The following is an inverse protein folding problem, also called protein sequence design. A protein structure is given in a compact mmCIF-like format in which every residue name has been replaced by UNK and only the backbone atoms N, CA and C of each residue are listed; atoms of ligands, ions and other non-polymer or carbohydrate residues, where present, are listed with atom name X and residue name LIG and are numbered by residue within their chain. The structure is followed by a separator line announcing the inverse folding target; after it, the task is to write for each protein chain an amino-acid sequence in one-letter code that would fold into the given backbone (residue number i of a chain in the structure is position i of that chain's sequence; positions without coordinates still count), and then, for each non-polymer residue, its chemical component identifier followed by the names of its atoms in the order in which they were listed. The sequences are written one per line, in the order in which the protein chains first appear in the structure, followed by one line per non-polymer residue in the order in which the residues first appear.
data_IF_944468909668
#
_entry.id   IF_944468909668
#
_cell.length_a   1.000
_cell.length_b   1.000
_cell.length_c   1.000
_cell.angle_alpha   90.00
_cell.angle_beta   90.00
_cell.angle_gamma   90.00
#
_symmetry.space_group_name_H-M   'P 1'
#
loop_
_entity.id
_entity.type
_entity.pdbx_description
1 polymer ?
#
# COMPACT_ATOMS: atom_id res chain seq x y z
N UNK A 1 16.95 8.23 -11.82
CA UNK A 1 15.61 7.36 -12.20
C UNK A 1 14.56 7.00 -11.25
N UNK A 2 13.65 7.96 -11.99
CA UNK A 2 12.40 8.39 -11.17
C UNK A 2 11.92 7.03 -10.65
N UNK A 3 11.59 6.62 -9.65
CA UNK A 3 11.10 5.47 -8.95
C UNK A 3 9.48 6.01 -9.33
N UNK A 4 8.56 4.98 -9.97
CA UNK A 4 7.11 4.64 -10.47
C UNK A 4 6.70 4.59 -8.83
N UNK A 5 5.60 5.57 -8.57
CA UNK A 5 5.14 5.87 -7.07
C UNK A 5 3.77 6.43 -7.61
N UNK A 6 2.90 6.03 -7.39
CA UNK A 6 1.34 6.10 -7.37
C UNK A 6 0.86 6.39 -5.57
N UNK A 7 -0.36 7.25 -5.16
CA UNK A 7 -0.38 7.53 -3.69
C UNK A 7 -2.09 7.58 -4.71
N UNK A 8 -2.61 7.20 -3.26
CA UNK A 8 -4.39 7.32 -2.94
C UNK A 8 -4.75 7.24 -1.80
N UNK A 9 -5.69 8.48 -0.99
CA UNK A 9 -6.15 7.81 0.13
C UNK A 9 -7.74 7.64 0.57
N UNK A 10 -8.38 6.87 1.18
CA UNK A 10 -9.34 6.06 0.83
C UNK A 10 -10.12 6.55 2.14
N UNK A 11 -11.05 7.30 1.98
CA UNK A 11 -12.28 6.99 3.53
C UNK A 11 -12.74 5.63 3.57
N UNK A 12 -12.64 5.82 5.11
CA UNK A 12 -13.64 3.85 5.37
C UNK A 12 -13.84 4.53 6.87
N UNK A 13 -15.04 3.76 7.23
CA UNK A 13 -15.57 4.24 9.17
C UNK A 13 -15.12 5.51 9.59
N UNK A 14 -15.03 6.38 9.09
CA UNK A 14 -14.70 8.00 9.68
C UNK A 14 -12.98 7.80 9.96
N UNK A 15 -12.35 6.93 9.24
CA UNK A 15 -10.81 7.40 9.19
C UNK A 15 -10.34 7.44 7.69
N UNK A 16 -9.32 7.68 7.20
CA UNK A 16 -8.47 7.37 6.27
C UNK A 16 -7.39 6.37 6.16
N UNK A 17 -7.09 5.62 5.23
CA UNK A 17 -6.39 4.81 4.60
C UNK A 17 -5.56 5.43 3.58
N UNK A 18 -4.30 5.95 3.60
CA UNK A 18 -3.39 6.36 2.92
C UNK A 18 -2.40 5.36 2.51
N UNK A 19 -2.52 4.93 1.08
CA UNK A 19 -1.68 4.65 0.60
C UNK A 19 -0.61 5.19 -0.54
N UNK A 20 0.45 4.40 -0.19
CA UNK A 20 1.65 4.02 -1.51
C UNK A 20 1.88 3.10 -2.10
N UNK A 21 1.56 3.11 -3.63
CA UNK A 21 2.20 1.86 -4.20
C UNK A 21 3.44 2.22 -5.01
N UNK A 22 4.42 1.43 -5.09
CA UNK A 22 5.50 2.39 -5.61
C UNK A 22 6.81 0.78 -6.33
N UNK A 23 7.15 1.04 -7.46
CA UNK A 23 7.71 -0.28 -7.90
C UNK A 23 9.31 -0.76 -6.79
N UNK A 24 9.51 -1.89 -7.07
CA UNK A 24 10.88 -1.97 -6.62
C UNK A 24 12.05 -2.35 -7.17
N UNK A 25 12.63 -1.36 -7.20
CA UNK A 25 14.13 -0.78 -7.50
C UNK A 25 15.18 -2.14 -7.65
N UNK A 26 15.20 -3.14 -7.02
CA UNK A 26 16.26 -3.80 -6.75
C UNK A 26 15.46 -5.50 -6.34
N UNK A 27 14.33 -5.54 -6.69
CA UNK A 27 13.56 -6.66 -7.20
C UNK A 27 13.96 -7.65 -8.55
N UNK A 28 14.79 -8.53 -8.67
CA UNK A 28 15.55 -9.12 -9.77
C UNK A 28 14.12 -9.71 -10.50
N UNK A 29 14.22 -9.17 -11.64
CA UNK A 29 12.88 -9.98 -12.95
C UNK A 29 13.12 -11.05 -12.51
N UNK A 30 12.36 -11.58 -11.91
CA UNK A 30 12.00 -13.48 -11.94
C UNK A 30 11.47 -13.71 -13.52
N UNK A 31 12.14 -14.78 -14.02
CA UNK A 31 11.95 -15.57 -15.16
C UNK A 31 10.55 -15.75 -14.68
N UNK A 32 9.91 -15.16 -15.72
CA UNK A 32 8.39 -15.76 -15.89
C UNK A 32 7.65 -14.73 -15.72
N UNK A 33 8.01 -13.61 -14.42
CA UNK A 33 7.02 -12.69 -13.92
C UNK A 33 6.35 -11.71 -14.93
N UNK A 34 5.50 -11.48 -14.62
CA UNK A 34 4.13 -10.40 -15.90
C UNK A 34 4.81 -9.29 -15.81
N UNK A 35 5.64 -9.05 -15.05
CA UNK A 35 5.86 -7.22 -15.06
C UNK A 35 6.99 -6.99 -13.53
N UNK A 36 7.51 -5.54 -13.78
CA UNK A 36 7.84 -5.32 -12.69
C UNK A 36 7.27 -5.63 -11.20
N UNK A 37 8.31 -6.09 -9.76
CA UNK A 37 7.64 -6.11 -8.74
C UNK A 37 7.02 -4.36 -7.98
N UNK A 38 6.15 -4.41 -7.61
CA UNK A 38 5.31 -3.57 -6.72
C UNK A 38 4.91 -3.52 -5.72
N UNK A 39 5.19 -2.91 -4.72
CA UNK A 39 5.25 -2.87 -3.19
C UNK A 39 4.30 -1.77 -3.07
N UNK A 40 3.69 -2.01 -1.58
CA UNK A 40 2.96 -1.08 -0.94
C UNK A 40 3.18 -0.06 0.51
N UNK A 41 3.16 0.83 0.89
CA UNK A 41 3.10 1.83 2.08
C UNK A 41 1.50 1.83 2.49
N UNK A 42 1.42 1.73 3.77
CA UNK A 42 -0.06 2.44 4.12
C UNK A 42 0.07 3.22 5.93
N UNK A 43 -0.55 4.23 5.67
CA UNK A 43 -1.11 4.50 6.98
C UNK A 43 -2.33 5.13 7.05
N UNK A 44 -2.95 4.68 8.09
CA UNK A 44 -4.33 5.03 8.86
C UNK A 44 -3.90 6.41 9.54
N UNK A 45 -5.57 7.27 9.53
CA UNK A 45 -5.17 8.55 10.26
C UNK A 45 -6.96 9.12 10.35
N UNK A 46 -7.08 10.08 10.94
CA UNK A 46 -8.70 10.42 11.14
C UNK A 46 -8.69 11.82 10.00
N UNK A 47 -7.46 12.21 8.90
CA UNK A 47 -7.23 13.31 8.25
C UNK A 47 -7.10 12.88 6.82
N UNK A 48 -7.63 13.02 5.93
CA UNK A 48 -7.24 13.16 4.55
C UNK A 48 -5.58 13.59 3.92
N UNK A 49 -5.53 14.94 4.79
CA UNK A 49 -4.23 15.45 4.16
C UNK A 49 -3.22 14.49 4.25
N UNK A 50 -2.74 14.68 3.26
CA UNK A 50 -1.12 14.07 3.38
C UNK A 50 0.49 14.42 3.42
N UNK A 51 0.82 13.33 4.02
CA UNK A 51 2.06 13.53 5.10
C UNK A 51 2.79 12.47 4.48
N UNK A 52 3.90 12.82 4.17
CA UNK A 52 4.69 11.75 3.47
C UNK A 52 5.50 11.13 4.69
N UNK A 53 5.17 11.48 5.87
CA UNK A 53 6.44 11.01 6.67
C UNK A 53 6.06 10.12 7.80
N UNK A 54 4.50 9.69 7.28
CA UNK A 54 3.33 8.60 8.03
C UNK A 54 3.96 7.48 7.68
N UNK A 55 4.64 6.97 6.54
CA UNK A 55 4.42 5.51 6.13
C UNK A 55 6.03 5.14 7.10
N UNK A 56 5.21 3.83 7.55
CA UNK A 56 6.12 2.69 8.22
C UNK A 56 6.99 2.10 7.15
N UNK A 57 7.66 1.41 7.56
CA UNK A 57 8.39 0.22 6.59
C UNK A 57 7.34 -0.94 6.74
N UNK A 58 6.51 -1.31 5.53
CA UNK A 58 6.13 -2.36 5.35
C UNK A 58 7.02 -3.39 5.12
N UNK A 59 6.96 -4.54 5.85
CA UNK A 59 7.45 -5.89 5.59
C UNK A 59 7.12 -6.98 5.22
N UNK A 60 5.93 -6.80 3.99
CA UNK A 60 5.07 -7.67 3.70
C UNK A 60 5.82 -7.98 2.45
N UNK A 61 6.93 -8.48 2.59
CA UNK A 61 7.76 -9.44 1.64
C UNK A 61 7.20 -10.88 1.32
N UNK A 62 5.95 -10.97 1.52
CA UNK A 62 5.50 -12.79 1.63
C UNK A 62 4.72 -12.58 -0.04
N UNK A 63 3.97 -11.18 0.21
CA UNK A 63 3.19 -11.25 -1.21
C UNK A 63 3.84 -10.40 -2.32
N UNK A 64 3.63 -10.80 -3.80
CA UNK A 64 4.53 -10.56 -4.68
C UNK A 64 3.28 -9.63 -6.04
N UNK A 65 3.08 -8.09 -5.62
CA UNK A 65 2.36 -8.05 -6.44
C UNK A 65 3.23 -7.22 -8.14
N UNK A 66 2.62 -7.55 -8.78
CA UNK A 66 3.23 -7.28 -10.38
C UNK A 66 2.51 -6.48 -11.00
N UNK A 67 1.66 -5.59 -10.55
CA UNK A 67 0.89 -4.12 -11.05
C UNK A 67 1.25 -2.99 -10.18
N UNK A 68 0.79 -1.94 -10.51
CA UNK A 68 0.42 -1.09 -9.37
C UNK A 68 -1.16 -1.16 -8.65
N UNK A 69 -2.01 -1.31 -9.81
CA UNK A 69 -3.36 -1.54 -9.10
C UNK A 69 -3.76 -2.86 -8.26
N UNK A 70 -2.56 -3.69 -8.32
CA UNK A 70 -3.02 -4.91 -7.28
C UNK A 70 -2.21 -4.48 -6.28
N UNK A 71 -0.86 -3.89 -6.26
CA UNK A 71 -0.08 -3.09 -4.54
C UNK A 71 -1.55 -2.47 -3.78
N UNK A 72 -2.10 -1.30 -5.00
CA UNK A 72 -3.10 -0.72 -4.85
C UNK A 72 -4.23 -1.58 -3.66
N UNK A 73 -4.82 -2.25 -4.10
CA UNK A 73 -6.12 -2.87 -3.87
C UNK A 73 -5.65 -3.69 -2.61
N UNK A 74 -4.71 -4.48 -2.60
CA UNK A 74 -3.86 -5.19 -1.04
C UNK A 74 -3.89 -4.20 -0.21
N UNK A 75 -3.20 -3.00 -0.32
CA UNK A 75 -2.93 -2.01 0.69
C UNK A 75 -4.36 -1.19 1.18
N UNK A 76 -5.33 -1.30 0.61
CA UNK A 76 -6.50 -0.76 1.13
C UNK A 76 -7.50 -1.61 1.50
N UNK A 77 -7.68 -3.32 1.22
CA UNK A 77 -8.03 -4.35 1.67
C UNK A 77 -7.38 -4.61 3.22
N UNK A 78 -5.83 -4.58 3.64
CA UNK A 78 -5.47 -4.70 4.93
C UNK A 78 -5.83 -3.35 5.57
N UNK A 79 -5.74 -2.28 5.24
CA UNK A 79 -6.13 -0.87 5.47
C UNK A 79 -7.75 -0.87 6.26
N UNK A 80 -8.81 -1.71 5.51
CA UNK A 80 -10.21 -1.59 5.95
C UNK A 80 -9.94 -2.48 7.43
N UNK A 81 -9.12 -3.72 6.94
CA UNK A 81 -9.05 -4.34 7.62
C UNK A 81 -8.69 -3.80 9.33
N UNK A 82 -7.88 -3.42 9.02
CA UNK A 82 -7.15 -2.89 10.27
C UNK A 82 -8.19 -1.59 10.94
N UNK A 83 -8.79 -0.86 9.93
CA UNK A 83 -9.86 0.03 10.69
C UNK A 83 -10.75 -0.54 11.59
N UNK A 84 -11.08 -2.25 10.93
CA UNK A 84 -12.17 -2.78 11.75
C UNK A 84 -11.77 -3.18 12.92
N UNK A 85 -10.52 -3.56 12.87
CA UNK A 85 -9.64 -4.10 14.25
C UNK A 85 -9.73 -2.93 15.32
N UNK A 86 -9.43 -1.95 14.66
CA UNK A 86 -9.33 -0.53 15.60
C UNK A 86 -10.95 -0.52 15.86
N UNK A 87 -12.02 -0.69 15.50
CA UNK A 87 -13.55 -0.50 15.87
C UNK A 87 -14.03 -2.13 16.74
N UNK A 88 -13.51 -2.90 16.52
CA UNK A 88 -13.91 -4.58 17.22
C UNK A 88 -14.93 -4.98 16.54
N UNK A 89 -14.43 -5.23 15.38
CA UNK A 89 -15.54 -5.52 14.01
C UNK A 89 -14.78 -6.31 13.25
N UNK A 90 -13.74 -6.69 13.46
CA UNK A 90 -12.50 -8.03 12.82
C UNK A 90 -12.89 -9.23 13.64
#
# INVERSE_FOLDING_TARGET
MHERMSWLCQGYRGMFIHVVAFQASSAPTCAGAPGPKWNYMMAIRYTADRDDRIFCESFDHENDYYTCPAAEQAALYYGKFAVDVIHGMA
#
